data_IF_545449860870
#
_entry.id   IF_545449860870
#
_cell.length_a   1.000
_cell.length_b   1.000
_cell.length_c   1.000
_cell.angle_alpha   90.00
_cell.angle_beta   90.00
_cell.angle_gamma   90.00
#
_symmetry.space_group_name_H-M   'P 1'
#
loop_
_entity.id
_entity.type
_entity.pdbx_description
1 polymer ?
#
# COMPACT_ATOMS: atom_id res chain seq x y z
N UNK A 1 23.83 2.09 -5.88
CA UNK A 1 22.61 1.70 -6.79
C UNK A 1 21.90 0.95 -5.82
N UNK A 2 20.66 1.48 -5.62
CA UNK A 2 19.40 1.14 -5.20
C UNK A 2 19.05 -0.65 -6.28
N UNK A 3 19.19 -1.74 -4.83
CA UNK A 3 18.99 -2.93 -5.85
C UNK A 3 17.65 -3.17 -5.58
N UNK A 4 16.83 -3.35 -6.79
CA UNK A 4 15.62 -3.60 -7.21
C UNK A 4 15.46 -4.13 -6.44
N UNK A 5 14.12 -4.54 -6.13
CA UNK A 5 13.13 -5.69 -5.27
C UNK A 5 12.61 -7.14 -6.10
N UNK A 6 13.22 -7.96 -5.90
CA UNK A 6 12.88 -9.00 -6.46
C UNK A 6 11.09 -9.36 -6.48
N UNK A 7 10.42 -10.63 -7.30
CA UNK A 7 9.15 -10.66 -6.86
C UNK A 7 9.00 -10.97 -5.49
N UNK A 8 9.52 -11.98 -5.32
CA UNK A 8 9.14 -12.03 -3.79
C UNK A 8 8.84 -10.93 -2.76
N UNK A 9 10.25 -9.94 -3.11
CA UNK A 9 9.94 -8.87 -1.65
C UNK A 9 9.06 -8.44 -1.92
N UNK A 10 8.64 -7.88 -3.60
CA UNK A 10 7.33 -7.06 -4.26
C UNK A 10 6.73 -7.47 -3.37
N UNK A 11 5.79 -9.17 -2.90
CA UNK A 11 4.66 -9.76 -3.05
C UNK A 11 4.37 -9.14 -1.28
N UNK A 12 5.91 -9.59 -0.65
CA UNK A 12 5.48 -9.25 0.76
C UNK A 12 5.30 -7.70 0.94
N UNK A 13 5.79 -7.37 -0.20
CA UNK A 13 5.71 -5.23 0.12
C UNK A 13 4.33 -5.05 0.03
N UNK A 14 3.77 -5.79 -0.70
CA UNK A 14 2.41 -5.38 -1.23
C UNK A 14 1.53 -6.08 -0.07
N UNK A 15 1.86 -7.01 0.14
CA UNK A 15 0.90 -7.81 1.46
C UNK A 15 1.07 -6.88 2.72
N UNK A 16 2.22 -6.24 2.92
CA UNK A 16 2.41 -5.22 4.27
C UNK A 16 1.22 -4.26 3.66
N UNK A 17 1.49 -3.11 2.66
CA UNK A 17 0.42 -2.19 2.14
C UNK A 17 -0.92 -3.11 2.41
N UNK A 18 -1.25 -4.03 1.99
CA UNK A 18 -2.86 -4.80 1.82
C UNK A 18 -3.16 -4.67 3.79
N UNK A 19 -2.38 -5.26 4.42
CA UNK A 19 -2.42 -5.42 5.99
C UNK A 19 -2.22 -3.95 6.60
N UNK A 20 -1.90 -3.35 6.48
CA UNK A 20 -1.74 -1.78 7.04
C UNK A 20 -3.35 -1.46 6.95
N UNK A 21 -4.05 -1.60 5.27
CA UNK A 21 -5.03 -0.81 5.24
C UNK A 21 -6.22 -0.96 5.35
N UNK A 22 -5.96 -2.81 5.73
CA UNK A 22 -6.77 -3.41 6.71
C UNK A 22 -7.10 -3.11 8.27
N UNK A 23 -6.02 -3.10 8.13
CA UNK A 23 -6.08 -3.16 10.03
C UNK A 23 -6.42 -2.00 10.25
N UNK A 24 -6.26 -0.51 9.33
CA UNK A 24 -7.05 0.67 9.32
C UNK A 24 -7.94 0.82 9.50
N UNK A 25 -8.71 0.19 8.91
CA UNK A 25 -10.18 0.38 8.66
C UNK A 25 -10.74 1.39 8.10
N UNK A 26 -10.17 2.44 7.60
CA UNK A 26 -9.99 3.89 7.20
C UNK A 26 -9.40 4.38 6.15
N UNK A 27 -9.74 5.00 5.06
CA UNK A 27 -8.92 6.19 4.30
C UNK A 27 -7.57 5.98 4.87
N UNK A 28 -5.95 6.12 4.97
CA UNK A 28 -5.11 5.96 5.62
C UNK A 28 -3.93 6.76 4.33
N UNK A 29 -3.57 7.83 5.18
CA UNK A 29 -2.62 8.41 4.40
C UNK A 29 -0.93 7.62 3.85
N UNK A 30 -0.71 8.29 2.62
CA UNK A 30 0.45 7.60 2.37
C UNK A 30 1.83 7.58 3.17
N UNK A 31 1.85 8.94 3.60
CA UNK A 31 2.89 8.80 4.74
C UNK A 31 3.33 7.93 6.08
N UNK A 32 1.87 7.75 6.26
CA UNK A 32 1.57 6.58 7.22
C UNK A 32 2.08 5.70 6.56
N UNK A 33 1.38 5.00 5.67
CA UNK A 33 1.90 3.60 4.83
C UNK A 33 3.19 3.53 4.82
N UNK A 34 4.21 4.25 4.54
CA UNK A 34 5.38 4.26 4.41
C UNK A 34 6.12 4.29 5.73
N UNK A 35 5.64 4.67 6.62
CA UNK A 35 6.17 4.44 8.32
C UNK A 35 5.98 3.44 8.38
N UNK A 36 4.86 2.80 8.26
CA UNK A 36 4.49 1.38 8.59
C UNK A 36 5.06 0.42 7.84
N UNK A 37 5.60 0.31 6.63
CA UNK A 37 6.62 -0.02 5.69
C UNK A 37 7.88 -0.16 6.13
N UNK A 38 8.41 0.83 6.41
CA UNK A 38 9.72 0.99 7.19
C UNK A 38 10.23 0.22 8.42
N UNK A 39 8.64 0.01 9.57
CA UNK A 39 9.22 -0.15 10.58
C UNK A 39 8.43 -2.10 10.26
N UNK A 40 7.52 -2.53 9.32
CA UNK A 40 7.81 -3.87 8.55
C UNK A 40 8.50 -4.19 8.04
N UNK A 41 10.04 -3.83 7.84
CA UNK A 41 11.39 -4.69 7.35
C UNK A 41 11.49 -3.72 6.09
N UNK A 42 11.01 -2.61 5.73
CA UNK A 42 11.41 -2.00 4.67
C UNK A 42 12.10 -0.94 4.33
N UNK A 43 13.06 -0.79 5.48
CA UNK A 43 13.64 0.77 6.22
C UNK A 43 13.99 1.44 4.44
N UNK A 44 14.62 0.95 3.75
CA UNK A 44 15.06 1.39 2.58
C UNK A 44 13.82 2.29 1.51
N UNK A 45 12.98 1.67 2.11
CA UNK A 45 11.75 2.33 0.78
C UNK A 45 11.40 3.43 0.70
N UNK A 46 10.95 4.16 0.11
CA UNK A 46 10.68 5.40 -0.30
C UNK A 46 9.41 6.17 -1.01
N UNK A 47 8.93 7.07 -0.97
CA UNK A 47 7.56 7.40 -1.21
C UNK A 47 7.16 6.87 -2.75
N UNK A 48 8.20 7.50 -3.34
CA UNK A 48 8.17 6.73 -5.26
C UNK A 48 7.85 5.36 -5.51
N UNK A 49 8.70 4.68 -4.62
CA UNK A 49 8.70 3.38 -4.54
C UNK A 49 7.13 2.31 -3.76
N UNK A 50 6.69 3.13 -3.12
CA UNK A 50 4.96 2.66 -2.19
C UNK A 50 4.71 3.18 -3.28
N UNK A 51 4.29 4.62 -3.95
CA UNK A 51 3.41 5.22 -4.63
C UNK A 51 2.89 4.22 -6.22
N UNK A 52 4.61 3.51 -6.77
CA UNK A 52 4.58 2.78 -7.70
C UNK A 52 3.88 1.31 -7.26
N UNK A 53 3.83 0.64 -6.13
CA UNK A 53 3.03 -0.60 -5.78
C UNK A 53 2.17 -0.07 -5.53
N UNK A 54 1.77 0.84 -4.71
CA UNK A 54 0.08 1.37 -4.42
C UNK A 54 -0.65 0.96 -6.15
N UNK A 55 0.15 2.14 -7.09
CA UNK A 55 -0.77 2.27 -8.52
C UNK A 55 -0.66 0.96 -8.76
N UNK A 56 -0.31 0.06 -8.72
CA UNK A 56 -0.32 -1.66 -9.46
C UNK A 56 -1.64 -2.16 -8.47
N UNK A 57 -1.26 -1.93 -7.28
CA UNK A 57 -3.04 -2.69 -6.28
C UNK A 57 -4.05 -1.93 -6.95
N UNK A 58 -3.56 -0.71 -7.13
CA UNK A 58 -5.10 0.21 -8.07
C UNK A 58 -5.43 -0.28 -8.71
N UNK A 59 -4.57 -0.40 -10.11
CA UNK A 59 -5.18 -1.14 -11.26
C UNK A 59 -5.25 -2.79 -11.12
N UNK A 60 -5.26 -3.10 -9.86
CA UNK A 60 -5.67 -4.70 -9.54
C UNK A 60 -6.77 -4.58 -8.82
N UNK A 61 -7.84 -3.24 -8.98
CA UNK A 61 -8.37 -3.19 -7.92
C UNK A 61 -8.64 -3.65 -6.13
N UNK A 62 -7.11 -4.08 -5.83
CA UNK A 62 -7.30 -3.78 -4.55
C UNK A 62 -6.95 -3.01 -3.09
N UNK A 63 -6.94 -1.57 -3.80
CA UNK A 63 -6.79 -1.01 -3.08
C UNK A 63 -7.53 0.50 -4.21
N UNK A 64 -8.29 1.27 -3.53
CA UNK A 64 -9.30 2.37 -3.77
C UNK A 64 -8.15 3.91 -3.45
N UNK A 65 -8.40 4.98 -4.20
CA UNK A 65 -8.30 6.16 -3.81
C UNK A 65 -9.30 6.90 -2.75
N UNK A 66 -8.87 7.21 -1.93
CA UNK A 66 -10.13 8.34 -1.77
C UNK A 66 -9.68 9.71 -1.90
N UNK A 67 -10.27 10.28 -2.87
CA UNK A 67 -9.77 11.69 -3.01
C UNK A 67 -11.33 12.72 -2.86
N UNK A 68 -10.87 12.77 -1.33
CA UNK A 68 -11.75 13.89 -0.78
C UNK A 68 -11.54 15.64 -1.29
N UNK A 69 -12.73 15.61 -1.07
CA UNK A 69 -12.79 17.14 -2.39
C UNK A 69 -12.40 18.45 -1.47
N UNK A 70 -11.90 18.02 -0.50
CA UNK A 70 -11.73 19.25 0.56
C UNK A 70 -9.49 19.84 0.34
N UNK A 71 -8.82 18.55 -0.25
CA UNK A 71 -7.69 18.41 -0.46
C UNK A 71 -6.88 17.55 -1.39
N UNK A 72 -7.16 19.07 -2.49
CA UNK A 72 -6.68 19.18 -3.94
C UNK A 72 -5.18 17.95 -3.90
N UNK A 73 -4.44 17.66 -3.37
CA UNK A 73 -2.98 17.43 -3.39
C UNK A 73 -2.14 15.94 -2.20
N UNK A 74 -4.00 15.79 -1.25
CA UNK A 74 -3.49 14.39 -0.63
C UNK A 74 -4.37 13.20 -1.03
N UNK A 75 -3.95 12.12 -1.46
CA UNK A 75 -4.30 11.10 -1.61
C UNK A 75 -4.38 9.80 -0.57
N UNK A 76 -4.97 9.71 0.06
CA UNK A 76 -5.89 8.93 1.18
C UNK A 76 -6.04 7.31 0.46
N UNK A 77 -5.44 6.36 0.90
CA UNK A 77 -5.80 4.94 0.47
C UNK A 77 -6.53 4.06 1.18
N UNK A 78 -7.35 3.43 0.56
CA UNK A 78 -8.50 2.30 1.34
C UNK A 78 -8.30 1.02 0.86
N UNK A 79 -8.17 -0.29 1.14
CA UNK A 79 -8.56 -1.32 0.87
C UNK A 79 -9.86 -1.61 0.27
N UNK A 80 -9.82 -2.27 -1.10
CA UNK A 80 -11.55 -2.92 -1.40
C UNK A 80 -11.47 -4.15 -0.93
N UNK A 81 -12.77 -4.69 -1.14
CA UNK A 81 -13.57 -5.99 -0.84
C UNK A 81 -12.83 -7.39 -1.20
N UNK A 82 -12.37 -6.83 -2.52
CA UNK A 82 -11.36 -7.87 -3.14
C UNK A 82 -10.12 -7.68 -2.72
N UNK A 83 -9.67 -6.40 -2.39
CA UNK A 83 -8.39 -6.80 -1.23
C UNK A 83 -8.52 -7.05 -0.11
N UNK A 84 -9.03 -7.45 0.88
CA UNK A 84 -9.35 -7.94 1.44
C UNK A 84 -9.59 -9.85 1.73
N UNK A 85 -10.38 -9.89 0.79
CA UNK A 85 -10.44 -11.35 -0.07
C UNK A 85 -9.18 -12.28 -0.34
N UNK A 86 -8.59 -11.16 -0.99
CA UNK A 86 -7.43 -11.48 -1.07
C UNK A 86 -6.20 -11.38 -0.51
N UNK A 87 -5.85 -10.75 0.41
CA UNK A 87 -5.52 -11.00 1.68
C UNK A 87 -5.42 -12.40 2.35
N UNK A 88 -6.73 -13.01 2.56
CA UNK A 88 -7.62 -13.48 3.38
C UNK A 88 -7.32 -14.84 2.61
N UNK A 89 -6.99 -14.42 1.08
CA UNK A 89 -6.56 -15.92 0.62
C UNK A 89 -5.61 -16.24 0.33
N UNK A 90 -3.99 -15.43 1.44
CA UNK A 90 -2.84 -15.87 0.91
C UNK A 90 -2.37 -15.48 2.37
N UNK A 91 -2.74 -15.94 3.03
CA UNK A 91 -2.52 -15.73 5.03
C UNK A 91 -2.44 -17.35 5.26
#
# INVERSE_FOLDING_TARGET
MKEKMNAEQKEFYRGNILAQLDNARVPTLGEVLLIGLKCGGFPKTDAAEMEREIEYLVAKGLVSIDRGAISAGVKRYKITASGIEYLEANV
#
